data_IF_999027650453
#
_entry.id   IF_999027650453
#
_cell.length_a   1.000
_cell.length_b   1.000
_cell.length_c   1.000
_cell.angle_alpha   90.00
_cell.angle_beta   90.00
_cell.angle_gamma   90.00
#
_symmetry.space_group_name_H-M   'P 1'
#
loop_
_entity.id
_entity.type
_entity.pdbx_description
1 polymer ?
#
# COMPACT_ATOMS: atom_id res chain seq x y z
N UNK A 1 -9.57 20.89 3.06
CA UNK A 1 -9.86 20.88 1.56
C UNK A 1 -8.95 20.14 0.75
N UNK A 2 -9.17 19.47 0.22
CA UNK A 2 -7.92 18.62 -0.65
C UNK A 2 -8.16 19.13 -1.89
N UNK A 3 -7.44 19.59 -1.88
CA UNK A 3 -7.16 20.41 -3.41
C UNK A 3 -6.92 19.00 -4.35
N UNK A 4 -7.72 18.69 -5.96
CA UNK A 4 -7.50 17.56 -6.24
C UNK A 4 -6.21 17.75 -7.10
N UNK A 5 -5.22 16.49 -6.46
CA UNK A 5 -4.04 16.41 -7.74
C UNK A 5 -4.32 16.56 -9.11
N UNK A 6 -4.05 17.02 -9.44
CA UNK A 6 -3.98 18.33 -10.78
C UNK A 6 -2.54 17.12 -11.48
N UNK A 7 -3.02 16.53 -13.10
CA UNK A 7 -1.90 15.42 -13.99
C UNK A 7 -1.24 16.68 -14.14
N UNK A 8 -0.14 17.13 -14.33
CA UNK A 8 0.69 17.71 -15.00
C UNK A 8 1.18 16.89 -16.51
N UNK A 9 0.30 17.78 -17.82
CA UNK A 9 0.29 17.00 -19.02
C UNK A 9 2.02 17.88 -19.04
N UNK A 10 3.18 16.95 -20.06
CA UNK A 10 4.48 17.16 -20.12
C UNK A 10 4.82 16.64 -21.72
N UNK A 11 5.61 17.50 -22.29
CA UNK A 11 6.04 16.62 -23.61
C UNK A 11 6.56 15.33 -23.62
N UNK A 12 6.37 14.12 -24.57
CA UNK A 12 6.79 12.62 -24.49
C UNK A 12 8.03 12.41 -24.19
N UNK A 13 9.03 13.44 -24.92
CA UNK A 13 10.37 13.31 -24.56
C UNK A 13 10.61 13.84 -23.00
N UNK A 14 10.07 14.70 -22.82
CA UNK A 14 10.22 14.85 -21.11
C UNK A 14 10.05 13.91 -20.30
N UNK A 15 8.61 13.11 -20.53
CA UNK A 15 7.90 11.99 -19.95
C UNK A 15 8.94 10.78 -19.80
N UNK A 16 9.23 10.67 -21.06
CA UNK A 16 10.50 9.47 -21.59
C UNK A 16 11.71 9.60 -20.84
N UNK A 17 12.44 10.81 -20.62
CA UNK A 17 13.33 11.87 -20.02
C UNK A 17 13.16 11.25 -18.61
N UNK A 18 11.81 11.58 -18.04
CA UNK A 18 11.71 11.46 -16.68
C UNK A 18 11.61 9.79 -16.00
N UNK A 19 10.97 9.48 -17.04
CA UNK A 19 10.66 8.22 -16.71
C UNK A 19 11.97 7.26 -16.32
N UNK A 20 12.67 7.11 -17.61
CA UNK A 20 14.14 6.88 -17.61
C UNK A 20 14.96 7.19 -16.44
N UNK A 21 15.05 8.55 -16.07
CA UNK A 21 15.80 9.07 -15.00
C UNK A 21 15.42 8.03 -13.57
N UNK A 22 14.16 7.69 -13.50
CA UNK A 22 13.94 7.22 -12.33
C UNK A 22 14.05 5.95 -12.28
N UNK A 23 13.91 5.01 -13.25
CA UNK A 23 14.44 3.91 -13.73
C UNK A 23 15.50 3.68 -13.11
N UNK A 24 16.43 4.20 -13.94
CA UNK A 24 18.08 4.26 -13.47
C UNK A 24 18.44 4.97 -12.67
N UNK A 25 17.93 5.30 -11.56
CA UNK A 25 18.45 5.72 -10.46
C UNK A 25 17.63 4.58 -9.43
N UNK A 26 16.75 3.77 -9.57
CA UNK A 26 15.94 2.93 -9.10
C UNK A 26 16.63 1.68 -9.03
N UNK A 27 17.16 1.09 -10.81
CA UNK A 27 18.15 0.08 -11.19
C UNK A 27 19.40 0.10 -10.76
N UNK A 28 19.87 1.17 -10.60
CA UNK A 28 21.65 1.71 -10.73
C UNK A 28 22.57 0.92 -12.16
N UNK A 29 21.65 1.97 -13.16
CA UNK A 29 22.57 1.45 -14.24
C UNK A 29 23.79 2.38 -14.36
N UNK A 30 24.52 2.12 -15.25
CA UNK A 30 25.84 2.22 -15.15
C UNK A 30 26.22 3.91 -15.23
N UNK A 31 25.13 4.43 -15.72
CA UNK A 31 25.24 6.37 -15.31
C UNK A 31 24.83 6.90 -13.98
N UNK A 32 25.34 7.89 -13.35
CA UNK A 32 24.37 8.39 -12.66
C UNK A 32 23.41 9.42 -12.91
N UNK A 33 21.87 9.15 -12.54
CA UNK A 33 20.68 9.84 -13.25
C UNK A 33 20.63 10.52 -12.10
N UNK A 34 21.11 10.81 -10.79
CA UNK A 34 20.98 11.47 -9.35
C UNK A 34 20.34 12.84 -9.88
N UNK A 35 21.25 13.56 -10.71
CA UNK A 35 21.45 15.17 -11.22
C UNK A 35 20.30 15.11 -12.11
N UNK A 36 20.21 14.51 -12.87
CA UNK A 36 19.18 14.59 -14.45
C UNK A 36 17.65 14.11 -13.36
N UNK A 37 17.46 13.74 -12.44
CA UNK A 37 16.42 13.16 -12.26
C UNK A 37 15.57 14.44 -11.36
N UNK A 38 16.66 14.74 -10.10
CA UNK A 38 16.64 16.49 -9.34
C UNK A 38 16.36 17.22 -10.44
N UNK A 39 16.83 17.38 -11.61
CA UNK A 39 16.38 18.37 -12.52
C UNK A 39 14.81 18.08 -12.83
N UNK A 40 14.51 16.87 -13.41
CA UNK A 40 13.18 16.68 -14.22
C UNK A 40 12.47 16.79 -12.81
N UNK A 41 12.73 16.48 -11.99
CA UNK A 41 11.48 16.11 -10.64
C UNK A 41 11.36 17.48 -10.44
N UNK A 42 12.43 18.46 -10.31
CA UNK A 42 12.12 20.01 -9.48
C UNK A 42 11.32 20.64 -10.85
N UNK A 43 11.15 20.75 -12.26
CA UNK A 43 10.56 20.93 -12.88
C UNK A 43 9.03 20.89 -13.50
N UNK A 44 8.86 19.86 -13.00
CA UNK A 44 7.93 18.84 -13.36
C UNK A 44 6.94 18.61 -11.98
N UNK A 45 7.22 19.17 -10.90
CA UNK A 45 6.46 18.85 -9.77
C UNK A 45 5.05 19.70 -9.65
N UNK A 46 4.47 18.59 -8.68
CA UNK A 46 2.93 18.92 -8.89
C UNK A 46 3.27 19.12 -6.64
N UNK A 47 4.61 18.97 -6.48
CA UNK A 47 4.07 19.20 -4.82
C UNK A 47 5.82 19.08 -4.57
N UNK A 48 6.15 19.95 -3.66
CA UNK A 48 7.40 19.68 -2.88
C UNK A 48 7.31 20.23 -1.58
N UNK A 49 8.33 19.81 -0.49
CA UNK A 49 8.36 20.46 0.75
C UNK A 49 10.13 20.17 1.19
N UNK A 50 10.25 21.24 2.42
CA UNK A 50 11.81 20.76 2.46
C UNK A 50 11.25 20.12 4.08
N UNK A 51 12.41 19.42 4.70
CA UNK A 51 12.63 19.27 6.11
C UNK A 51 13.71 18.42 6.56
N UNK A 52 14.51 18.82 7.57
CA UNK A 52 15.37 18.54 7.67
C UNK A 52 16.50 18.19 7.06
N UNK A 53 16.83 19.31 6.41
CA UNK A 53 18.05 19.81 5.62
C UNK A 53 17.75 18.36 4.02
N UNK A 54 16.84 17.66 4.24
CA UNK A 54 16.20 17.13 2.54
C UNK A 54 15.41 17.83 1.72
N UNK A 55 14.92 17.53 1.19
CA UNK A 55 14.12 18.38 -0.07
C UNK A 55 13.18 16.76 -0.56
N UNK A 56 11.71 17.16 -0.38
CA UNK A 56 10.48 15.95 -0.90
C UNK A 56 9.95 16.77 -2.17
N UNK A 57 9.97 16.04 -3.29
CA UNK A 57 9.35 16.70 -4.34
C UNK A 57 8.35 15.52 -4.97
N UNK A 58 7.50 15.62 -5.32
CA UNK A 58 5.87 14.64 -5.53
C UNK A 58 5.73 15.03 -7.41
N UNK A 59 5.55 14.19 -8.26
CA UNK A 59 5.57 13.78 -9.46
C UNK A 59 4.30 13.22 -9.64
N UNK A 60 3.58 14.11 -10.31
CA UNK A 60 1.84 13.64 -11.31
C UNK A 60 1.67 14.08 -12.41
N UNK A 61 2.51 13.62 -13.23
CA UNK A 61 2.19 14.01 -14.89
C UNK A 61 2.06 12.60 -15.33
N UNK A 62 1.63 12.96 -16.86
CA UNK A 62 0.98 12.64 -18.22
C UNK A 62 1.80 13.37 -19.23
N UNK A 63 2.01 12.08 -20.21
CA UNK A 63 2.13 12.39 -21.81
C UNK A 63 1.08 13.14 -22.56
N UNK A 64 1.33 14.33 -23.21
CA UNK A 64 0.63 15.10 -24.31
C UNK A 64 0.07 14.40 -25.29
N UNK A 65 0.80 13.25 -25.71
CA UNK A 65 0.07 12.38 -26.87
C UNK A 65 -0.26 11.10 -26.39
N UNK A 66 -0.26 10.61 -25.65
CA UNK A 66 -1.08 9.71 -24.82
C UNK A 66 -1.73 9.89 -23.45
N UNK A 67 -2.75 10.57 -22.55
CA UNK A 67 -3.14 10.76 -22.04
C UNK A 67 -3.39 9.80 -21.03
N UNK A 68 -2.97 8.26 -21.93
CA UNK A 68 -3.49 7.00 -20.71
C UNK A 68 -1.92 6.09 -20.00
N UNK A 69 -0.70 7.27 -20.97
CA UNK A 69 0.79 6.98 -19.99
C UNK A 69 0.86 8.20 -18.97
N UNK A 70 1.12 7.67 -17.79
CA UNK A 70 1.29 8.42 -16.84
C UNK A 70 2.40 8.22 -15.70
N UNK A 71 3.19 9.15 -15.11
CA UNK A 71 3.88 8.29 -14.13
C UNK A 71 3.84 9.49 -12.99
N UNK A 72 3.88 8.42 -11.55
CA UNK A 72 3.57 9.13 -10.20
C UNK A 72 4.76 8.58 -9.28
N UNK A 73 5.30 9.71 -8.94
CA UNK A 73 6.16 9.38 -8.09
C UNK A 73 7.00 10.34 -7.23
N UNK A 74 7.98 9.92 -6.51
CA UNK A 74 8.54 11.06 -5.49
C UNK A 74 10.18 10.82 -5.76
N UNK A 75 10.71 11.70 -5.46
CA UNK A 75 12.26 11.91 -4.94
C UNK A 75 12.20 12.59 -3.91
N UNK A 76 13.65 12.16 -2.64
CA UNK A 76 13.99 12.70 -1.51
C UNK A 76 15.62 12.86 -1.84
N UNK A 77 15.80 14.04 -1.43
CA UNK A 77 17.70 14.40 -1.74
C UNK A 77 18.13 15.17 -0.63
N UNK A 78 18.95 15.54 -0.70
CA UNK A 78 20.28 16.37 0.39
C UNK A 78 19.83 17.40 -0.77
N UNK A 79 18.93 18.86 -0.12
CA UNK A 79 19.44 20.32 -0.21
C UNK A 79 20.68 20.70 -0.36
N UNK A 80 21.79 19.90 -0.21
CA UNK A 80 23.34 20.76 0.39
C UNK A 80 24.07 20.16 -0.80
N UNK A 81 23.99 18.77 -1.11
CA UNK A 81 24.83 17.97 -1.65
C UNK A 81 24.31 17.83 -2.97
N UNK A 82 22.81 17.83 -3.28
CA UNK A 82 22.15 17.14 -4.28
C UNK A 82 22.28 15.83 -4.73
N UNK A 83 22.65 15.14 -3.55
CA UNK A 83 22.21 13.77 -3.56
C UNK A 83 21.31 13.09 -3.13
N UNK A 84 20.65 12.29 -4.01
CA UNK A 84 19.36 11.43 -3.89
C UNK A 84 19.56 10.41 -3.04
N UNK A 85 18.62 10.89 -1.70
CA UNK A 85 18.64 9.75 -0.71
C UNK A 85 17.36 8.81 -1.17
N UNK A 86 16.82 8.59 -1.68
CA UNK A 86 15.68 7.83 -1.92
C UNK A 86 14.71 8.50 -3.11
N UNK A 87 14.32 7.30 -4.02
CA UNK A 87 13.55 7.88 -5.15
C UNK A 87 12.51 6.63 -5.47
N UNK A 88 10.97 6.79 -5.45
CA UNK A 88 10.05 5.49 -6.18
C UNK A 88 9.24 6.25 -7.12
N UNK A 89 8.81 5.44 -7.76
CA UNK A 89 7.81 5.83 -9.15
C UNK A 89 6.94 4.62 -9.44
N UNK A 90 5.46 4.74 -10.13
CA UNK A 90 5.20 4.04 -10.81
C UNK A 90 4.68 4.32 -12.19
N UNK A 91 4.47 3.83 -13.10
CA UNK A 91 4.35 4.17 -14.60
C UNK A 91 2.97 3.12 -14.97
N UNK A 92 2.02 3.70 -15.08
CA UNK A 92 1.07 3.13 -15.85
C UNK A 92 0.78 3.13 -17.24
N UNK A 93 0.73 2.27 -17.89
CA UNK A 93 0.14 1.96 -19.56
C UNK A 93 -0.93 0.93 -19.56
N UNK A 94 -2.21 1.68 -19.75
CA UNK A 94 -3.55 1.28 -19.95
C UNK A 94 -3.94 -0.10 -19.59
N UNK A 95 -3.24 -0.68 -18.51
CA UNK A 95 -3.86 -2.30 -18.43
C UNK A 95 -3.55 -2.77 -17.14
N UNK A 96 -2.31 -1.86 -16.54
CA UNK A 96 -2.10 -2.12 -14.85
C UNK A 96 -2.51 -1.09 -13.50
N UNK A 97 -3.41 -2.01 -12.63
CA UNK A 97 -4.38 -1.19 -12.09
C UNK A 97 -3.99 0.01 -11.01
N UNK A 98 -4.82 1.07 -10.93
CA UNK A 98 -4.28 2.46 -10.10
C UNK A 98 -3.98 1.95 -8.40
N UNK A 99 -3.93 1.22 -7.91
CA UNK A 99 -3.65 0.76 -6.93
C UNK A 99 -2.31 0.94 -6.21
N UNK A 100 -0.96 0.97 -7.25
CA UNK A 100 0.00 1.86 -7.19
C UNK A 100 -0.07 3.43 -6.67
N UNK A 101 -0.87 3.66 -7.70
CA UNK A 101 -0.78 4.87 -7.43
C UNK A 101 -1.55 5.55 -6.18
N UNK A 102 -2.03 5.10 -5.41
CA UNK A 102 -3.51 4.93 -4.23
C UNK A 102 -2.44 5.07 -3.08
N UNK A 103 -0.78 4.27 -3.18
CA UNK A 103 -0.04 4.53 -2.43
C UNK A 103 0.68 6.17 -2.35
N UNK A 104 1.22 6.41 -3.66
CA UNK A 104 1.68 7.94 -3.86
C UNK A 104 0.81 8.93 -3.29
N UNK A 105 -0.49 8.55 -3.50
CA UNK A 105 -1.38 9.81 -2.94
C UNK A 105 -1.53 9.74 -1.58
N UNK A 106 -1.26 8.69 -0.78
CA UNK A 106 -1.30 8.56 0.43
C UNK A 106 0.13 9.28 1.00
N UNK A 107 1.35 8.91 0.00
CA UNK A 107 2.68 9.33 0.94
C UNK A 107 2.67 11.15 0.00
N UNK A 108 1.69 11.85 -0.78
CA UNK A 108 2.16 12.95 -0.87
C UNK A 108 1.10 13.63 0.14
N UNK A 109 -0.32 13.05 0.74
CA UNK A 109 -0.93 13.20 1.67
C UNK A 109 -0.26 13.68 2.86
N UNK A 110 0.57 12.50 3.20
CA UNK A 110 1.51 12.14 4.40
C UNK A 110 2.54 13.25 4.40
N UNK A 111 2.98 14.11 3.15
CA UNK A 111 3.87 15.70 3.03
C UNK A 111 3.05 16.44 2.97
N UNK A 112 2.15 16.53 2.54
CA UNK A 112 0.61 17.58 2.79
C UNK A 112 0.73 18.02 4.08
N UNK A 113 0.39 16.88 4.96
CA UNK A 113 0.36 17.21 6.41
C UNK A 113 1.59 17.32 7.43
N UNK A 114 2.75 17.82 6.92
CA UNK A 114 4.16 17.77 7.36
C UNK A 114 4.10 16.51 8.26
N UNK A 115 3.41 15.00 8.31
CA UNK A 115 4.13 13.64 8.75
C UNK A 115 4.84 12.91 8.00
N UNK A 116 6.12 13.79 8.18
CA UNK A 116 7.40 13.40 6.79
C UNK A 116 7.80 12.10 7.89
N UNK A 117 8.11 12.24 9.05
CA UNK A 117 8.12 10.90 10.72
C UNK A 117 7.52 9.91 9.89
N UNK A 118 6.14 10.20 9.59
CA UNK A 118 5.22 8.74 9.05
C UNK A 118 5.27 8.13 7.68
N UNK A 119 5.55 9.54 6.57
CA UNK A 119 6.43 9.21 5.53
C UNK A 119 7.47 8.02 5.54
N UNK A 120 8.60 8.95 6.08
CA UNK A 120 9.92 8.12 6.56
C UNK A 120 9.96 6.57 7.18
N UNK A 121 8.89 6.29 8.19
CA UNK A 121 8.48 5.08 8.37
C UNK A 121 7.85 4.26 7.64
N UNK A 122 7.22 4.64 7.08
CA UNK A 122 6.26 4.15 5.30
C UNK A 122 7.41 3.57 4.67
N UNK A 123 8.72 3.92 4.19
CA UNK A 123 9.11 3.52 3.78
C UNK A 123 10.14 2.54 4.01
N UNK A 124 10.65 2.54 5.16
CA UNK A 124 11.40 1.72 5.84
C UNK A 124 10.63 -0.04 6.01
N UNK A 125 9.53 -0.19 5.15
CA UNK A 125 9.16 -0.85 4.96
C UNK A 125 9.23 -1.90 3.74
N UNK A 126 10.07 -1.11 3.27
CA UNK A 126 10.11 -1.90 1.94
C UNK A 126 9.43 -0.94 0.58
N UNK A 127 10.01 -1.45 -0.72
CA UNK A 127 8.99 -1.14 -2.00
C UNK A 127 7.50 -1.66 -2.10
N UNK A 128 6.61 -1.10 -2.86
CA UNK A 128 5.07 -0.64 -3.03
C UNK A 128 5.29 -2.05 -3.62
N UNK A 129 5.69 -2.47 -4.86
CA UNK A 129 5.24 -3.44 -5.60
C UNK A 129 5.88 -4.88 -5.24
N UNK A 130 6.75 -4.67 -4.12
CA UNK A 130 7.46 -5.64 -2.87
C UNK A 130 6.51 -6.01 -2.17
N UNK A 131 5.65 -5.03 -1.30
CA UNK A 131 5.38 -4.82 -0.43
C UNK A 131 3.95 -4.89 0.03
N UNK A 132 3.15 -5.56 0.29
CA UNK A 132 1.83 -5.97 0.28
C UNK A 132 1.01 -5.29 1.09
N UNK A 133 1.59 -5.00 2.45
CA UNK A 133 1.43 -3.56 3.29
C UNK A 133 0.92 -2.32 2.77
N UNK A 134 2.09 -1.86 2.71
CA UNK A 134 2.12 -0.79 1.33
C UNK A 134 1.14 0.05 0.38
N UNK A 135 1.01 -1.26 -0.53
CA UNK A 135 -0.18 -1.67 -1.50
C UNK A 135 -1.45 -1.22 -0.97
N UNK A 136 -1.83 -1.91 0.28
CA UNK A 136 -3.16 -2.29 1.06
C UNK A 136 -3.62 -0.61 1.59
N UNK A 137 -2.41 -0.35 2.37
CA UNK A 137 -2.31 1.35 2.86
C UNK A 137 -2.76 2.54 2.03
N UNK A 138 -2.49 1.95 0.70
CA UNK A 138 -2.51 2.76 -0.07
C UNK A 138 -4.24 2.39 -0.78
N UNK A 139 -4.50 1.53 -1.18
CA UNK A 139 -6.37 1.49 -0.71
C UNK A 139 -7.13 1.77 0.17
N UNK A 140 -6.39 1.84 1.63
CA UNK A 140 -7.18 2.15 2.67
C UNK A 140 -7.32 3.18 2.67
N UNK A 141 -6.10 4.71 2.57
CA UNK A 141 -6.22 5.40 2.31
C UNK A 141 -7.34 6.15 1.22
N UNK A 142 -7.48 5.16 -0.32
CA UNK A 142 -8.52 5.61 -1.50
C UNK A 142 -9.84 5.36 -0.71
N UNK A 143 -9.87 4.31 0.22
CA UNK A 143 -11.71 3.99 -0.03
C UNK A 143 -12.15 4.47 2.27
N UNK A 144 -11.32 5.24 2.91
CA UNK A 144 -11.64 5.41 3.93
C UNK A 144 -10.97 6.93 4.10
N UNK A 145 -10.07 7.45 3.65
CA UNK A 145 -9.91 8.75 3.85
C UNK A 145 -9.20 9.39 4.64
N UNK A 146 -9.61 10.15 5.82
CA UNK A 146 -9.07 10.78 6.88
C UNK A 146 -9.28 9.69 7.95
N UNK A 147 -10.37 9.20 7.88
CA UNK A 147 -10.75 7.16 9.14
C UNK A 147 -9.13 6.90 8.95
N UNK A 148 -8.54 6.37 7.98
CA UNK A 148 -7.37 5.77 7.62
C UNK A 148 -6.16 6.67 8.29
N UNK A 149 -6.18 7.85 7.91
CA UNK A 149 -4.94 8.78 8.09
C UNK A 149 -5.03 8.76 10.13
N UNK A 150 -5.84 9.07 10.49
CA UNK A 150 -6.06 9.00 11.78
C UNK A 150 -6.00 7.61 12.23
N UNK A 151 -5.92 6.85 11.66
CA UNK A 151 -5.37 5.25 12.68
C UNK A 151 -3.72 5.27 12.19
N UNK A 152 -3.66 5.95 11.22
CA UNK A 152 -2.06 5.87 10.75
C UNK A 152 -1.22 6.50 11.74
N UNK A 153 -2.08 8.09 11.94
CA UNK A 153 -1.00 8.86 13.08
C UNK A 153 -0.98 8.51 14.35
N UNK A 154 -2.03 7.43 14.61
CA UNK A 154 -1.90 6.77 16.16
C UNK A 154 -0.97 5.68 15.99
N UNK A 155 -0.94 5.11 15.28
CA UNK A 155 -0.72 3.33 15.24
C UNK A 155 0.70 3.16 14.35
N UNK A 156 1.05 4.32 13.52
CA UNK A 156 2.70 4.14 12.89
C UNK A 156 3.32 3.60 13.05
N UNK A 157 3.90 3.68 14.26
CA UNK A 157 5.25 3.28 15.02
C UNK A 157 5.24 1.43 15.18
N UNK A 158 3.95 1.11 15.65
CA UNK A 158 3.57 -0.25 16.02
C UNK A 158 3.62 -1.41 14.78
N UNK A 159 3.29 -0.43 13.23
CA UNK A 159 2.60 -1.03 12.16
C UNK A 159 3.69 -2.07 11.94
N UNK A 160 5.27 -1.85 11.69
CA UNK A 160 6.07 -2.78 11.41
C UNK A 160 6.19 -3.79 12.42
N UNK A 161 5.97 -3.40 13.40
CA UNK A 161 6.92 -4.74 14.64
C UNK A 161 5.47 -5.75 14.40
N UNK A 162 4.40 -4.93 13.97
CA UNK A 162 3.46 -6.45 14.00
C UNK A 162 3.17 -6.78 12.46
N UNK A 163 3.79 -6.16 11.31
CA UNK A 163 3.73 -6.72 10.25
C UNK A 163 5.12 -7.66 9.89
N UNK A 164 6.24 -7.56 10.72
CA UNK A 164 7.32 -8.16 10.72
C UNK A 164 7.19 -9.53 11.67
N UNK A 165 6.42 -9.48 12.86
CA UNK A 165 5.50 -10.55 13.74
C UNK A 165 4.56 -11.17 13.37
N UNK A 166 4.28 -10.78 11.88
CA UNK A 166 2.70 -11.64 11.04
C UNK A 166 1.92 -11.45 11.83
N UNK A 167 1.66 -10.59 12.54
CA UNK A 167 0.09 -10.02 13.63
C UNK A 167 -0.86 -9.49 12.20
N UNK A 168 -1.52 -9.63 12.92
CA UNK A 168 -2.85 -8.84 11.90
C UNK A 168 -2.40 -6.98 12.39
N UNK A 169 -2.98 -6.45 11.22
CA UNK A 169 -3.06 -5.39 11.34
C UNK A 169 -4.39 -4.59 11.20
N UNK A 170 -5.20 -4.20 12.07
CA UNK A 170 -6.87 -3.99 11.51
C UNK A 170 -7.20 -2.57 12.25
N UNK A 171 -7.84 -1.34 12.25
CA UNK A 171 -8.91 -0.25 12.28
C UNK A 171 -9.91 -0.93 12.65
N UNK A 172 -11.30 0.13 12.56
CA UNK A 172 -12.73 -0.11 12.27
C UNK A 172 -13.36 -0.39 11.45
N UNK A 173 -12.54 -0.21 10.24
CA UNK A 173 -13.23 -0.58 8.79
C UNK A 173 -12.09 -1.52 8.06
N UNK A 174 -10.78 -2.07 8.49
CA UNK A 174 -10.05 -2.93 7.84
C UNK A 174 -9.82 -3.73 8.23
N UNK A 175 -8.97 -4.83 8.24
CA UNK A 175 -7.89 -5.81 8.64
C UNK A 175 -6.96 -6.22 7.04
N UNK A 176 -5.51 -6.08 7.70
CA UNK A 176 -4.76 -7.14 7.35
C UNK A 176 -3.80 -8.02 8.01
N UNK A 177 -3.94 -9.19 7.04
CA UNK A 177 -3.76 -10.46 7.46
C UNK A 177 -2.34 -10.54 6.61
N UNK A 178 -1.16 -10.66 7.37
CA UNK A 178 0.12 -10.44 6.51
C UNK A 178 0.57 -12.14 6.28
N UNK A 179 1.26 -12.36 5.26
CA UNK A 179 1.40 -13.59 5.00
C UNK A 179 2.30 -14.37 6.30
N UNK A 180 1.49 -15.61 6.18
CA UNK A 180 1.67 -16.40 7.65
C UNK A 180 2.81 -17.37 6.39
N UNK A 181 3.73 -17.68 6.62
CA UNK A 181 4.84 -18.64 5.57
C UNK A 181 4.03 -19.89 6.92
N UNK A 182 4.22 -20.74 5.91
CA UNK A 182 3.72 -22.24 5.86
C UNK A 182 3.78 -23.56 5.58
N UNK A 183 5.20 -24.58 5.81
CA UNK A 183 6.12 -24.71 5.51
C UNK A 183 6.92 -23.71 4.28
N UNK A 184 7.24 -24.98 3.33
CA UNK A 184 8.32 -24.26 2.24
C UNK A 184 7.29 -23.18 0.95
N UNK A 185 5.84 -23.21 1.46
CA UNK A 185 5.23 -22.51 0.75
C UNK A 185 4.92 -20.92 0.32
N UNK A 186 5.62 -20.13 -0.20
CA UNK A 186 4.84 -18.79 -0.23
C UNK A 186 3.68 -18.47 -0.11
N UNK A 187 3.10 -18.29 1.64
CA UNK A 187 2.02 -17.83 1.56
C UNK A 187 1.58 -15.98 0.81
N UNK A 188 0.28 -16.01 0.88
CA UNK A 188 -0.10 -14.52 0.59
C UNK A 188 -0.56 -13.74 1.46
N UNK A 189 -0.37 -12.30 1.49
CA UNK A 189 -1.06 -11.45 2.22
C UNK A 189 -2.62 -10.96 1.88
N UNK A 190 -3.23 -10.74 2.94
CA UNK A 190 -4.70 -10.99 2.58
C UNK A 190 -5.12 -9.47 3.13
N UNK A 191 -5.90 -8.35 2.40
CA UNK A 191 -6.13 -7.28 3.09
C UNK A 191 -8.15 -6.98 3.10
N UNK A 192 -8.44 -6.76 3.54
CA UNK A 192 -10.44 -6.50 3.62
C UNK A 192 -10.33 -4.91 4.18
N UNK A 193 -10.99 -4.14 3.51
CA UNK A 193 -11.48 -3.17 3.70
C UNK A 193 -12.93 -2.87 3.27
N UNK A 194 -13.56 -2.41 4.48
CA UNK A 194 -15.29 -1.80 4.59
C UNK A 194 -15.52 -0.88 3.79
N UNK A 195 -15.72 -0.47 2.25
CA UNK A 195 -15.95 0.69 2.14
C UNK A 195 -17.75 1.52 2.13
N UNK A 196 -17.32 2.65 2.25
CA UNK A 196 -18.10 3.36 2.73
C UNK A 196 -19.85 3.58 2.35
N UNK A 197 -19.66 2.55 1.01
CA UNK A 197 -20.96 2.11 0.45
C UNK A 197 -21.53 0.60 0.84
N UNK A 198 -20.53 0.06 2.23
CA UNK A 198 -20.68 -1.04 2.38
C UNK A 198 -20.18 -1.91 2.23
N UNK A 199 -19.93 -2.45 0.59
CA UNK A 199 -18.83 -3.11 -0.18
C UNK A 199 -17.75 -3.06 0.38
N UNK A 200 -17.41 -4.30 0.14
CA UNK A 200 -16.12 -4.98 0.98
C UNK A 200 -15.14 -5.15 -0.34
N UNK A 201 -13.80 -4.32 -0.33
CA UNK A 201 -12.78 -4.65 -0.82
C UNK A 201 -11.61 -5.74 -0.43
N UNK A 202 -11.70 -6.74 -1.08
CA UNK A 202 -10.63 -7.93 -0.92
C UNK A 202 -9.31 -7.59 -1.86
N UNK A 203 -8.36 -7.43 -0.94
CA UNK A 203 -7.46 -7.10 -1.66
C UNK A 203 -6.57 -8.65 -0.94
N UNK A 204 -5.91 -9.14 -2.32
CA UNK A 204 -4.71 -10.11 -2.44
C UNK A 204 -3.54 -9.45 -2.79
N UNK A 205 -2.52 -10.41 -2.35
CA UNK A 205 -0.61 -10.04 -3.06
C UNK A 205 -0.51 -10.33 -4.47
N UNK A 206 -0.10 -9.49 -4.96
CA UNK A 206 -0.85 -9.78 -6.48
C UNK A 206 -1.43 -9.82 -7.31
N UNK A 207 -2.77 -9.67 -6.94
CA UNK A 207 -3.91 -9.65 -7.59
C UNK A 207 -4.39 -8.33 -7.86
N UNK A 208 -5.11 -7.75 -8.62
CA UNK A 208 -6.28 -6.88 -8.94
C UNK A 208 -7.14 -7.13 -7.62
N UNK A 209 -7.81 -5.91 -6.36
CA UNK A 209 -8.67 -5.56 -5.42
C UNK A 209 -9.77 -6.60 -6.22
N UNK A 210 -10.35 -7.35 -5.29
CA UNK A 210 -12.08 -7.72 -5.65
C UNK A 210 -12.90 -7.31 -4.78
N UNK A 211 -14.27 -6.55 -5.47
CA UNK A 211 -15.17 -5.79 -4.92
C UNK A 211 -16.45 -6.77 -4.93
N UNK A 212 -16.29 -7.20 -3.24
CA UNK A 212 -17.64 -7.82 -2.86
C UNK A 212 -18.85 -6.78 -2.13
N UNK A 213 -19.91 -7.18 -3.18
CA UNK A 213 -21.21 -6.60 -2.33
C UNK A 213 -22.35 -7.18 -1.93
N UNK A 214 -23.18 -6.76 -1.34
CA UNK A 214 -23.79 -7.42 -0.31
C UNK A 214 -24.99 -7.98 -1.32
N UNK A 215 -24.93 -8.39 -2.86
CA UNK A 215 -25.70 -9.18 -3.49
C UNK A 215 -24.98 -10.79 -3.58
N UNK A 216 -23.25 -10.44 -2.98
CA UNK A 216 -22.66 -12.44 -2.60
C UNK A 216 -23.03 -12.25 -0.86
N UNK A 217 -24.28 -12.16 -0.83
CA UNK A 217 -24.57 -12.11 0.50
C UNK A 217 -23.71 -13.36 1.74
N UNK A 218 -23.08 -14.28 1.30
CA UNK A 218 -22.47 -15.27 2.31
C UNK A 218 -21.27 -14.59 2.42
N UNK A 219 -20.21 -14.38 1.11
CA UNK A 219 -19.33 -13.96 1.28
C UNK A 219 -18.94 -12.82 1.62
N UNK A 220 -20.24 -11.70 1.62
CA UNK A 220 -20.27 -10.44 2.18
C UNK A 220 -19.57 -10.78 3.42
N UNK A 221 -21.10 -11.18 4.34
CA UNK A 221 -20.79 -11.44 5.62
C UNK A 221 -19.87 -12.26 6.33
N UNK A 222 -18.93 -13.29 5.58
CA UNK A 222 -18.25 -13.77 6.41
C UNK A 222 -17.16 -12.57 5.86
N UNK A 223 -16.29 -12.16 5.00
CA UNK A 223 -15.16 -11.39 4.76
C UNK A 223 -16.03 -9.95 6.19
N UNK A 224 -17.19 -9.16 6.23
CA UNK A 224 -17.79 -8.22 7.20
C UNK A 224 -17.22 -8.92 8.42
N UNK A 225 -17.53 -10.27 9.04
CA UNK A 225 -17.45 -10.86 10.18
C UNK A 225 -15.44 -10.94 10.65
N UNK A 226 -14.75 -10.93 9.02
CA UNK A 226 -12.92 -10.92 9.83
C UNK A 226 -13.11 -9.46 9.92
N UNK A 227 -13.68 -8.14 9.80
CA UNK A 227 -13.58 -7.01 9.93
C UNK A 227 -13.75 -6.77 11.47
N UNK A 228 -15.06 -6.98 11.76
CA UNK A 228 -15.88 -6.86 13.24
C UNK A 228 -14.99 -7.17 13.84
N UNK A 229 -14.30 -8.59 13.64
CA UNK A 229 -13.76 -9.11 14.66
C UNK A 229 -12.27 -9.33 14.87
N UNK A 230 -11.86 -8.55 14.42
CA UNK A 230 -10.40 -8.93 13.60
C UNK A 230 -9.59 -8.84 15.24
N UNK A 231 -9.55 -7.81 16.28
CA UNK A 231 -9.18 -8.04 17.24
C UNK A 231 -9.40 -9.51 17.60
N UNK A 232 -10.62 -9.77 17.94
CA UNK A 232 -10.92 -10.78 18.86
C UNK A 232 -10.63 -12.37 18.04
N UNK A 233 -9.86 -12.25 16.80
CA UNK A 233 -9.72 -13.13 15.71
C UNK A 233 -8.13 -13.07 16.69
N UNK A 234 -7.24 -11.90 16.54
CA UNK A 234 -5.89 -12.09 16.53
C UNK A 234 -5.74 -12.75 18.22
N UNK A 235 -6.59 -12.30 19.09
CA UNK A 235 -6.52 -12.85 20.31
C UNK A 235 -6.92 -13.86 21.06
N UNK A 236 -7.72 -14.87 20.01
CA UNK A 236 -8.15 -16.29 19.56
C UNK A 236 -7.73 -17.16 18.17
N UNK A 237 -6.99 -16.77 17.82
CA UNK A 237 -5.88 -17.24 16.70
C UNK A 237 -4.85 -18.36 17.40
N UNK A 238 -5.63 -19.49 16.97
CA UNK A 238 -5.01 -20.83 17.27
C UNK A 238 -4.55 -21.78 15.74
N UNK A 239 -3.62 -21.28 15.60
CA UNK A 239 -2.88 -22.01 14.57
C UNK A 239 -2.41 -23.34 14.41
N UNK A 240 -3.28 -24.28 14.22
CA UNK A 240 -2.96 -25.81 14.19
C UNK A 240 -2.26 -25.95 13.34
N UNK A 241 -1.38 -27.08 13.56
CA UNK A 241 -0.62 -28.02 12.08
C UNK A 241 -1.23 -29.15 11.99
N UNK A 242 -2.27 -29.34 11.02
CA UNK A 242 -3.51 -30.51 9.99
C UNK A 242 -2.63 -32.09 9.96
N UNK A 243 -1.76 -31.40 8.90
CA UNK A 243 -0.94 -32.81 8.44
C UNK A 243 0.90 -32.12 7.49
N UNK A 244 1.49 -32.43 7.59
CA UNK A 244 2.64 -32.48 7.05
C UNK A 244 3.23 -33.73 6.37
N UNK A 245 3.71 -33.56 5.28
CA UNK A 245 4.28 -34.33 4.56
C UNK A 245 5.97 -33.69 4.23
N UNK A 246 7.03 -34.57 3.25
CA UNK A 246 8.00 -34.06 3.33
C UNK A 246 8.08 -33.03 2.07
N UNK A 247 7.34 -32.12 2.03
CA UNK A 247 7.45 -30.99 0.67
C UNK A 247 6.16 -29.89 0.95
N UNK A 248 5.32 -30.18 2.23
CA UNK A 248 4.65 -29.45 2.86
C UNK A 248 3.83 -29.63 4.30
N UNK A 249 3.67 -28.88 5.15
CA UNK A 249 2.66 -28.72 5.97
C UNK A 249 1.67 -27.87 5.48
N UNK A 250 0.21 -28.46 6.30
CA UNK A 250 -1.17 -27.73 6.01
C UNK A 250 -1.13 -26.99 7.75
N UNK A 251 -1.69 -26.15 7.82
CA UNK A 251 -2.29 -25.37 8.86
C UNK A 251 -3.58 -25.14 8.66
N UNK A 252 -4.27 -25.32 9.91
CA UNK A 252 -6.00 -25.24 9.69
C UNK A 252 -6.04 -23.82 11.08
N UNK A 253 -6.30 -22.67 10.76
CA UNK A 253 -6.35 -21.69 11.71
C UNK A 253 -7.95 -21.81 12.38
N UNK A 254 -8.11 -21.52 13.50
CA UNK A 254 -9.09 -21.75 14.40
C UNK A 254 -9.02 -20.30 14.99
N UNK A 255 -10.59 -19.73 14.61
CA UNK A 255 -10.90 -18.66 16.23
C UNK A 255 -11.73 -19.45 16.65
N UNK A 256 -11.78 -19.07 18.33
CA UNK A 256 -13.10 -18.78 19.06
C UNK A 256 -14.08 -18.21 18.53
N UNK A 257 -14.29 -16.70 17.96
CA UNK A 257 -14.36 -15.77 17.98
C UNK A 257 -15.67 -16.44 17.18
N UNK A 258 -16.77 -15.81 17.43
CA UNK A 258 -18.13 -16.80 17.57
C UNK A 258 -18.99 -15.66 16.48
N UNK A 259 -19.29 -15.57 15.34
CA UNK A 259 -20.09 -14.85 13.79
C UNK A 259 -21.16 -14.83 14.76
N UNK A 260 -22.07 -13.77 15.08
CA UNK A 260 -23.50 -13.02 15.43
C UNK A 260 -24.63 -13.78 14.68
N UNK A 261 -24.60 -14.67 13.74
CA UNK A 261 -25.72 -15.13 13.12
C UNK A 261 -25.38 -17.01 13.00
N UNK A 262 -24.31 -17.11 13.05
CA UNK A 262 -24.67 -18.28 13.38
C UNK A 262 -24.60 -19.66 15.03
N UNK A 263 -25.47 -19.73 14.98
CA UNK A 263 -26.07 -20.38 16.73
C UNK A 263 -25.21 -22.05 16.46
N UNK A 264 -24.01 -21.83 16.90
CA UNK A 264 -22.94 -23.08 16.97
C UNK A 264 -21.27 -22.69 17.00
N UNK A 265 -20.56 -22.66 18.20
CA UNK A 265 -19.30 -22.49 17.65
C UNK A 265 -18.66 -22.85 16.53
N UNK A 266 -18.18 -22.09 15.74
CA UNK A 266 -17.84 -22.43 14.03
C UNK A 266 -16.37 -21.82 14.41
N UNK A 267 -15.53 -23.02 14.01
CA UNK A 267 -13.90 -22.10 13.61
C UNK A 267 -14.55 -21.24 12.11
N UNK A 268 -13.72 -20.44 12.28
CA UNK A 268 -13.26 -19.95 10.73
C UNK A 268 -12.12 -20.94 9.98
N UNK A 269 -12.55 -21.69 9.41
CA UNK A 269 -11.14 -22.58 8.46
C UNK A 269 -10.64 -20.95 7.32
N UNK A 270 -9.38 -20.91 7.54
CA UNK A 270 -9.09 -20.17 6.49
C UNK A 270 -8.09 -20.49 5.43
#
# INVERSE_FOLDING_TARGET
MVRRIEWMRIPREDFDKLHNAFYCHEHRCEKDYGAELIDLAERYKSYAVDHDGRRYVFVFVRDMDDVRVGLAGFVVYDKSSKVVLLSRYTSFYRRYGDKELDYYRLMLRLAMDNRLDVFEYLLRMGYIDTNPLLTFFGLCYKYLGDEFIDYLYRNYRDIPDRFNRNKLIYGRNFVFIPKIKVGDYDGESVGLIRAGDGSIILFRSYRSPVIVREDKYWFHRLLSYLIDYAEDLEKNLVVYEDWCNQYWCNYIVFSSASPPHWWRSSAVVL
#
